data_IF_728114179544
#
_entry.id   IF_728114179544
#
_cell.length_a   1.000
_cell.length_b   1.000
_cell.length_c   1.000
_cell.angle_alpha   90.00
_cell.angle_beta   90.00
_cell.angle_gamma   90.00
#
_symmetry.space_group_name_H-M   'P 1'
#
loop_
_entity.id
_entity.type
_entity.pdbx_description
1 polymer ?
#
# COMPACT_ATOMS: atom_id res chain seq x y z
N UNK A 1 -41.45 51.05 -24.63
CA UNK A 1 -41.51 49.69 -23.94
C UNK A 1 -40.90 48.51 -25.36
N UNK A 2 -40.46 47.61 -25.04
CA UNK A 2 -40.11 46.62 -26.02
C UNK A 2 -41.21 45.37 -25.31
N UNK A 3 -41.74 44.89 -26.69
CA UNK A 3 -43.10 44.05 -26.57
C UNK A 3 -42.86 42.67 -27.21
N UNK A 4 -42.96 41.58 -26.10
CA UNK A 4 -42.90 40.69 -27.91
C UNK A 4 -44.94 40.45 -28.18
N UNK A 5 -44.32 40.23 -29.84
CA UNK A 5 -45.18 40.57 -30.28
C UNK A 5 -44.96 38.98 -31.22
N UNK A 6 -45.97 38.08 -30.84
CA UNK A 6 -45.80 36.93 -31.36
C UNK A 6 -44.78 36.20 -31.02
N UNK A 7 -43.97 35.02 -32.13
CA UNK A 7 -42.72 34.76 -32.11
C UNK A 7 -41.50 35.35 -32.55
N UNK A 8 -41.56 37.02 -32.34
CA UNK A 8 -40.15 38.33 -32.44
C UNK A 8 -40.00 38.57 -31.44
N UNK A 9 -39.22 38.88 -31.12
CA UNK A 9 -38.55 40.46 -29.72
C UNK A 9 -38.22 41.14 -31.25
N UNK A 10 -38.83 42.47 -30.53
CA UNK A 10 -38.61 43.61 -31.42
C UNK A 10 -37.64 45.03 -29.94
N UNK A 11 -36.93 44.71 -30.51
CA UNK A 11 -35.64 45.81 -29.93
C UNK A 11 -35.78 47.06 -30.48
N UNK A 12 -35.95 48.21 -29.89
CA UNK A 12 -36.26 49.70 -30.41
C UNK A 12 -34.20 50.22 -30.26
N UNK A 13 -33.67 49.61 -31.81
CA UNK A 13 -32.88 49.83 -31.94
C UNK A 13 -32.30 49.30 -33.36
N UNK A 14 -30.91 49.72 -33.72
CA UNK A 14 -31.01 49.07 -35.67
C UNK A 14 -30.91 47.66 -35.55
N UNK A 15 -31.34 46.93 -34.41
CA UNK A 15 -30.68 45.18 -34.72
C UNK A 15 -32.21 44.55 -34.89
N UNK A 16 -32.20 43.34 -35.80
CA UNK A 16 -33.42 42.99 -35.85
C UNK A 16 -32.97 41.38 -35.60
N UNK A 17 -33.55 40.79 -34.25
CA UNK A 17 -33.19 39.29 -34.32
C UNK A 17 -34.25 38.40 -35.16
N UNK A 18 -33.27 37.72 -35.98
CA UNK A 18 -33.80 37.42 -37.55
C UNK A 18 -34.24 35.84 -36.83
N UNK A 19 -33.96 35.28 -36.32
CA UNK A 19 -34.22 34.10 -35.71
C UNK A 19 -34.34 34.00 -34.23
N UNK A 20 -35.39 33.21 -33.29
CA UNK A 20 -35.73 32.21 -32.09
C UNK A 20 -34.46 31.16 -32.30
N UNK A 21 -34.21 31.19 -31.46
CA UNK A 21 -33.38 30.07 -31.43
C UNK A 21 -34.13 29.15 -31.13
N UNK A 22 -33.33 27.97 -30.78
CA UNK A 22 -34.03 26.52 -30.36
C UNK A 22 -34.23 26.31 -28.95
N UNK A 23 -35.12 25.17 -28.50
CA UNK A 23 -34.81 24.72 -26.91
C UNK A 23 -33.67 25.03 -26.50
N UNK A 24 -33.41 25.58 -25.10
CA UNK A 24 -32.10 25.53 -24.52
C UNK A 24 -30.99 26.23 -25.13
N UNK A 25 -30.89 26.93 -26.23
CA UNK A 25 -30.09 28.12 -26.66
C UNK A 25 -29.92 29.25 -26.06
N UNK A 26 -29.40 29.98 -25.13
CA UNK A 26 -29.03 31.77 -24.65
C UNK A 26 -28.96 32.63 -25.28
N UNK A 27 -29.56 33.57 -25.67
CA UNK A 27 -29.76 35.00 -26.15
C UNK A 27 -27.70 35.67 -25.59
N UNK A 28 -27.07 35.57 -26.21
CA UNK A 28 -25.56 35.83 -25.75
C UNK A 28 -25.54 37.17 -26.74
N UNK A 29 -23.88 37.86 -26.05
CA UNK A 29 -24.04 39.06 -26.55
C UNK A 29 -22.33 38.63 -27.26
N UNK A 30 -22.57 39.23 -28.68
CA UNK A 30 -21.47 38.90 -29.87
C UNK A 30 -20.43 39.77 -29.63
N UNK A 31 -20.55 40.85 -28.67
CA UNK A 31 -19.10 42.49 -28.51
C UNK A 31 -20.07 43.43 -28.79
N UNK A 32 -19.56 44.36 -28.57
CA UNK A 32 -19.75 46.21 -29.30
C UNK A 32 -20.08 46.12 -30.84
N UNK A 33 -21.11 46.24 -30.81
CA UNK A 33 -21.38 46.54 -32.17
C UNK A 33 -22.13 45.50 -33.46
N UNK A 34 -22.18 44.37 -32.70
CA UNK A 34 -22.55 43.04 -33.53
C UNK A 34 -23.58 43.03 -33.08
N UNK A 35 -24.30 42.39 -33.33
CA UNK A 35 -25.80 41.48 -32.88
C UNK A 35 -26.01 40.31 -32.08
N UNK A 36 -26.67 40.53 -31.32
CA UNK A 36 -26.78 39.37 -30.42
C UNK A 36 -27.21 38.09 -31.25
N UNK A 37 -27.04 37.20 -30.27
CA UNK A 37 -26.81 35.80 -31.18
C UNK A 37 -27.26 34.61 -30.27
N UNK A 38 -28.12 33.67 -31.03
CA UNK A 38 -28.14 32.76 -29.94
C UNK A 38 -27.66 31.68 -29.81
N UNK A 39 -26.80 30.94 -28.74
CA UNK A 39 -25.68 29.94 -28.62
C UNK A 39 -26.25 28.80 -28.26
N UNK A 40 -25.53 27.81 -28.50
CA UNK A 40 -25.96 26.75 -27.69
C UNK A 40 -25.50 26.61 -25.53
N UNK A 41 -25.93 26.54 -24.77
CA UNK A 41 -25.19 26.75 -23.32
C UNK A 41 -23.67 26.05 -23.27
N UNK A 42 -22.44 26.83 -23.51
CA UNK A 42 -21.59 26.09 -23.63
C UNK A 42 -20.98 25.56 -21.67
N UNK A 43 -21.32 24.22 -21.70
CA UNK A 43 -21.52 23.26 -20.65
C UNK A 43 -22.08 22.61 -19.77
N UNK A 44 -23.25 22.67 -20.66
CA UNK A 44 -24.03 21.57 -20.22
C UNK A 44 -23.99 20.12 -20.18
N UNK A 45 -24.05 19.22 -19.28
CA UNK A 45 -23.78 17.72 -19.69
C UNK A 45 -25.03 17.05 -20.16
N UNK A 46 -24.10 16.08 -21.56
CA UNK A 46 -25.11 16.01 -22.89
C UNK A 46 -25.10 14.28 -21.90
N UNK A 47 -26.94 13.86 -21.27
CA UNK A 47 -26.47 12.94 -20.84
C UNK A 47 -27.33 11.66 -21.74
N UNK A 48 -26.33 10.45 -21.77
CA UNK A 48 -26.25 9.52 -22.55
C UNK A 48 -27.58 8.57 -22.49
N UNK A 49 -27.47 7.14 -23.33
CA UNK A 49 -28.61 5.78 -22.82
C UNK A 49 -28.18 5.23 -21.73
N UNK A 50 -28.65 4.32 -20.80
CA UNK A 50 -28.11 3.82 -19.61
C UNK A 50 -27.25 2.71 -20.60
N UNK A 51 -25.77 2.63 -20.00
CA UNK A 51 -24.56 1.87 -19.99
C UNK A 51 -24.78 0.08 -19.30
N UNK A 52 -24.79 -0.50 -20.05
CA UNK A 52 -24.87 -1.69 -19.51
C UNK A 52 -24.01 -2.91 -19.72
N UNK A 53 -22.64 -2.80 -20.32
CA UNK A 53 -22.03 -3.32 -20.63
C UNK A 53 -20.87 -3.47 -19.94
N UNK A 54 -19.76 -4.35 -19.70
CA UNK A 54 -18.87 -4.41 -19.01
C UNK A 54 -17.33 -3.46 -18.86
N UNK A 55 -17.55 -3.25 -20.08
CA UNK A 55 -16.43 -1.63 -20.51
C UNK A 55 -17.37 -0.95 -21.55
N UNK A 56 -17.00 0.38 -21.34
CA UNK A 56 -17.39 1.72 -22.03
C UNK A 56 -16.57 2.86 -22.16
N UNK A 57 -16.29 3.51 -22.74
CA UNK A 57 -15.40 4.84 -23.23
C UNK A 57 -16.00 6.09 -23.00
N UNK A 58 -15.93 7.15 -21.90
CA UNK A 58 -16.08 8.30 -21.31
C UNK A 58 -15.95 9.06 -22.55
N UNK A 59 -16.85 10.35 -22.92
CA UNK A 59 -16.56 11.41 -23.24
C UNK A 59 -16.69 13.03 -22.83
N UNK A 60 -15.99 13.86 -22.82
CA UNK A 60 -15.62 14.95 -21.95
C UNK A 60 -16.99 15.50 -22.63
N UNK A 61 -17.54 16.38 -21.22
CA UNK A 61 -19.11 17.18 -21.79
C UNK A 61 -20.50 15.98 -21.75
N UNK A 62 -19.92 14.72 -21.03
CA UNK A 62 -20.97 13.58 -21.42
C UNK A 62 -21.81 13.22 -19.66
N UNK A 63 -22.95 13.20 -19.70
CA UNK A 63 -23.09 12.19 -18.51
C UNK A 63 -23.62 11.03 -18.88
N UNK A 64 -23.15 9.69 -17.79
CA UNK A 64 -23.74 8.56 -18.17
C UNK A 64 -24.34 7.71 -16.89
N UNK A 65 -25.95 7.21 -17.18
CA UNK A 65 -26.42 5.85 -16.12
C UNK A 65 -25.79 4.87 -16.45
N UNK A 66 -25.35 4.16 -15.46
CA UNK A 66 -24.30 2.70 -15.05
C UNK A 66 -25.22 2.02 -14.88
N UNK A 67 -25.47 0.72 -15.18
CA UNK A 67 -26.36 0.07 -15.01
C UNK A 67 -25.02 -1.34 -14.58
N UNK A 68 -24.83 -1.56 -13.80
CA UNK A 68 -23.58 -2.84 -13.30
C UNK A 68 -24.57 -4.00 -12.41
N UNK A 69 -25.77 -4.17 -12.81
CA UNK A 69 -27.04 -5.22 -12.25
C UNK A 69 -25.86 -6.27 -12.77
N UNK A 70 -25.33 -6.58 -14.06
CA UNK A 70 -25.19 -8.16 -14.32
C UNK A 70 -23.88 -8.24 -14.45
N UNK A 71 -22.87 -7.16 -14.43
CA UNK A 71 -21.66 -6.81 -13.92
C UNK A 71 -20.65 -5.72 -13.85
N UNK A 72 -19.90 -5.75 -13.51
CA UNK A 72 -18.74 -4.21 -13.03
C UNK A 72 -18.44 -4.03 -14.67
N UNK A 73 -18.55 -2.61 -14.47
CA UNK A 73 -18.01 -1.64 -15.46
C UNK A 73 -17.18 -1.02 -15.77
N UNK A 74 -15.76 -1.35 -16.52
CA UNK A 74 -14.53 -0.61 -16.78
C UNK A 74 -15.12 0.95 -17.54
N UNK A 75 -14.36 1.70 -16.75
CA UNK A 75 -14.84 3.04 -18.02
C UNK A 75 -13.48 3.44 -18.30
N UNK A 76 -12.98 3.53 -19.65
CA UNK A 76 -12.00 4.13 -20.03
C UNK A 76 -12.09 5.80 -20.36
N UNK A 77 -11.60 6.20 -20.00
CA UNK A 77 -11.41 8.03 -19.89
C UNK A 77 -11.10 8.31 -21.02
N UNK A 78 -11.33 9.97 -21.58
CA UNK A 78 -10.58 10.12 -23.27
C UNK A 78 -8.53 10.77 -22.27
N UNK A 79 -8.58 10.02 -23.98
CA UNK A 79 -6.11 9.89 -23.66
C UNK A 79 -6.08 11.67 -23.55
N UNK A 80 -7.04 12.45 -23.61
CA UNK A 80 -6.63 14.02 -23.78
C UNK A 80 -7.71 14.55 -23.36
N UNK A 81 -7.51 15.78 -22.61
CA UNK A 81 -8.36 16.20 -22.11
C UNK A 81 -8.10 17.96 -21.94
N UNK A 82 -8.56 18.54 -21.56
CA UNK A 82 -8.78 20.01 -21.49
C UNK A 82 -9.69 20.60 -20.27
N UNK A 83 -8.65 21.86 -19.80
CA UNK A 83 -8.89 22.11 -18.10
C UNK A 83 -10.55 22.68 -18.49
N UNK A 84 -11.33 21.96 -17.68
CA UNK A 84 -12.53 22.22 -17.35
C UNK A 84 -13.30 20.98 -17.78
N UNK A 85 -12.86 20.10 -18.74
CA UNK A 85 -13.64 19.30 -19.12
C UNK A 85 -14.22 18.20 -17.85
N UNK A 86 -15.40 17.92 -18.13
CA UNK A 86 -15.94 17.15 -17.07
C UNK A 86 -16.52 16.28 -17.37
N UNK A 87 -17.19 15.13 -17.05
CA UNK A 87 -17.89 14.02 -16.95
C UNK A 87 -18.35 13.52 -15.97
N UNK A 88 -20.02 12.53 -15.96
CA UNK A 88 -20.67 12.60 -14.84
C UNK A 88 -20.80 11.06 -14.53
N UNK A 89 -21.04 10.52 -14.02
CA UNK A 89 -21.30 8.62 -13.92
C UNK A 89 -22.61 8.66 -12.25
N UNK A 90 -23.59 8.03 -12.84
CA UNK A 90 -24.41 7.67 -11.96
C UNK A 90 -24.76 6.11 -12.23
N UNK A 91 -25.34 5.68 -10.56
CA UNK A 91 -25.48 4.25 -10.69
C UNK A 91 -27.11 4.41 -11.12
N UNK A 92 -27.11 3.61 -11.87
CA UNK A 92 -28.67 3.63 -12.64
C UNK A 92 -29.51 2.58 -11.63
N UNK A 93 -29.36 1.51 -10.89
CA UNK A 93 -30.23 0.61 -10.54
C UNK A 93 -29.73 0.63 -9.12
N UNK A 94 -28.54 1.41 -8.07
CA UNK A 94 -28.09 1.00 -7.04
C UNK A 94 -26.94 -0.31 -6.93
N UNK A 95 -26.48 -0.69 -8.13
CA UNK A 95 -25.63 -2.04 -7.72
C UNK A 95 -24.49 -2.00 -7.81
N UNK A 96 -23.71 -0.50 -7.94
CA UNK A 96 -22.38 -0.31 -7.65
C UNK A 96 -21.66 -1.14 -6.43
N UNK A 97 -22.48 -1.23 -5.52
CA UNK A 97 -21.84 -1.74 -4.25
C UNK A 97 -21.73 -3.26 -4.55
N UNK A 98 -22.26 -4.08 -5.47
CA UNK A 98 -22.42 -5.54 -5.91
C UNK A 98 -21.43 -5.82 -6.57
N UNK A 99 -21.30 -4.69 -8.07
CA UNK A 99 -20.71 -4.80 -8.67
C UNK A 99 -20.58 -3.61 -9.38
N UNK A 100 -19.28 -2.90 -9.27
CA UNK A 100 -18.61 -1.31 -8.90
C UNK A 100 -17.99 -1.21 -10.43
N UNK A 101 -18.06 0.45 -10.47
CA UNK A 101 -17.54 0.43 -11.50
C UNK A 101 -15.90 0.90 -11.31
N UNK A 102 -15.53 0.77 -12.78
CA UNK A 102 -13.54 1.20 -12.16
C UNK A 102 -13.29 2.29 -13.48
N UNK A 103 -12.55 3.07 -12.86
CA UNK A 103 -12.23 3.81 -14.01
C UNK A 103 -10.59 3.85 -14.70
N UNK A 104 -10.33 3.65 -15.71
CA UNK A 104 -9.56 3.81 -16.33
C UNK A 104 -9.28 5.04 -16.82
N UNK A 105 -7.75 5.95 -16.75
CA UNK A 105 -7.80 7.24 -16.70
C UNK A 105 -6.72 7.36 -18.09
N UNK A 106 -6.49 6.10 -18.85
CA UNK A 106 -6.23 6.29 -20.02
C UNK A 106 -4.85 6.85 -20.58
N UNK A 107 -3.77 6.93 -19.75
CA UNK A 107 -3.15 7.86 -19.79
C UNK A 107 -2.59 8.75 -18.74
N UNK A 108 -3.71 9.79 -18.80
CA UNK A 108 -3.51 11.03 -18.10
C UNK A 108 -3.81 10.62 -16.40
N UNK A 109 -3.50 11.60 -15.67
CA UNK A 109 -2.96 11.28 -14.16
C UNK A 109 -4.72 11.50 -13.56
N UNK A 110 -4.82 10.96 -12.41
CA UNK A 110 -6.14 10.73 -12.06
C UNK A 110 -5.71 10.87 -9.98
N UNK A 111 -6.07 12.06 -10.14
CA UNK A 111 -5.74 12.92 -8.60
C UNK A 111 -4.29 12.86 -7.80
N UNK A 112 -3.90 13.03 -9.25
CA UNK A 112 -2.12 13.60 -9.22
C UNK A 112 -1.89 12.28 -9.07
N UNK A 113 -2.02 10.83 -9.22
CA UNK A 113 -1.29 9.54 -9.50
C UNK A 113 -1.19 9.60 -11.20
N UNK A 114 -0.23 8.02 -11.48
CA UNK A 114 -0.44 8.52 -12.87
C UNK A 114 -1.71 6.79 -13.07
N UNK A 115 -1.44 6.49 -14.33
CA UNK A 115 -2.29 5.32 -14.99
C UNK A 115 -2.04 4.08 -14.62
N UNK A 116 -1.58 3.82 -13.56
CA UNK A 116 -0.88 2.68 -13.04
C UNK A 116 -1.77 1.95 -12.57
N UNK A 117 -2.94 2.35 -12.04
CA UNK A 117 -3.84 1.65 -11.06
C UNK A 117 -5.31 2.29 -11.18
N UNK A 118 -5.91 1.25 -11.81
CA UNK A 118 -7.52 1.70 -11.75
C UNK A 118 -8.56 1.89 -10.46
N UNK A 119 -8.79 3.39 -10.60
CA UNK A 119 -9.90 3.73 -9.80
C UNK A 119 -11.47 2.90 -9.62
N UNK A 120 -11.54 2.41 -8.36
CA UNK A 120 -12.83 1.77 -8.15
C UNK A 120 -13.76 2.54 -7.21
N UNK A 121 -14.93 2.23 -7.82
CA UNK A 121 -16.49 3.31 -7.13
C UNK A 121 -17.34 2.05 -6.85
N UNK A 122 -17.54 1.66 -5.32
CA UNK A 122 -18.35 0.87 -5.37
C UNK A 122 -19.43 0.96 -4.13
N UNK A 123 -20.36 1.99 -4.33
CA UNK A 123 -21.31 2.43 -3.36
C UNK A 123 -22.89 2.43 -4.30
N UNK A 124 -23.69 1.64 -3.55
CA UNK A 124 -25.11 2.21 -4.26
C UNK A 124 -25.43 2.85 -4.14
N UNK A 125 -26.22 3.77 -5.24
CA UNK A 125 -26.84 5.16 -5.43
C UNK A 125 -25.68 5.86 -5.52
N UNK A 126 -24.80 6.14 -6.07
CA UNK A 126 -23.51 6.97 -6.04
C UNK A 126 -23.56 7.60 -7.48
N UNK A 127 -23.48 9.05 -7.44
CA UNK A 127 -23.05 9.87 -8.28
C UNK A 127 -21.63 10.64 -8.49
N UNK A 128 -20.71 10.38 -9.22
CA UNK A 128 -19.80 10.77 -9.22
C UNK A 128 -19.68 11.88 -10.68
N UNK A 129 -19.12 13.26 -10.25
CA UNK A 129 -18.55 14.08 -11.45
C UNK A 129 -17.16 14.47 -10.76
N UNK A 130 -16.43 13.91 -12.41
CA UNK A 130 -15.15 14.09 -12.34
C UNK A 130 -14.69 15.62 -13.55
N UNK A 131 -13.96 16.32 -12.80
CA UNK A 131 -13.54 17.21 -13.87
C UNK A 131 -12.12 17.56 -14.54
N UNK A 132 -11.22 17.48 -15.59
CA UNK A 132 -9.86 17.59 -15.74
C UNK A 132 -9.09 18.74 -15.38
N UNK A 133 -8.25 18.89 -14.47
CA UNK A 133 -7.91 20.09 -13.47
C UNK A 133 -6.61 20.49 -14.45
N UNK A 134 -5.12 19.80 -14.89
CA UNK A 134 -4.21 20.10 -15.27
C UNK A 134 -3.43 18.82 -15.35
N UNK A 135 -2.06 18.56 -16.18
CA UNK A 135 -1.30 17.42 -16.58
C UNK A 135 -0.93 16.99 -14.95
N UNK A 136 -0.47 17.53 -14.15
CA UNK A 136 -0.24 16.84 -12.74
C UNK A 136 -1.10 16.48 -11.88
N UNK A 137 -2.37 16.76 -11.98
CA UNK A 137 -3.67 16.22 -10.60
C UNK A 137 -4.43 15.66 -11.81
N UNK A 138 -4.50 15.42 -13.10
CA UNK A 138 -5.46 15.21 -14.20
C UNK A 138 -6.99 15.15 -13.52
N UNK A 139 -7.40 14.28 -13.68
CA UNK A 139 -9.19 13.74 -13.24
C UNK A 139 -8.95 13.89 -12.22
N UNK A 140 -10.14 14.87 -11.64
CA UNK A 140 -10.67 14.81 -9.50
C UNK A 140 -11.92 14.94 -9.68
N UNK A 141 -12.34 14.09 -8.66
CA UNK A 141 -13.75 14.25 -8.39
C UNK A 141 -14.21 15.28 -7.61
N UNK A 142 -15.05 16.13 -8.11
CA UNK A 142 -15.47 17.43 -7.85
C UNK A 142 -16.93 16.98 -7.38
N UNK A 143 -17.33 16.44 -7.23
CA UNK A 143 -18.60 15.98 -6.77
C UNK A 143 -18.73 14.44 -7.01
N UNK A 144 -18.69 14.04 -5.34
CA UNK A 144 -18.77 13.00 -5.14
C UNK A 144 -19.59 12.43 -3.36
N UNK A 145 -20.15 11.77 -3.00
CA UNK A 145 -20.65 11.59 -1.55
C UNK A 145 -19.83 10.86 -1.10
N UNK A 146 -19.01 10.24 -1.65
CA UNK A 146 -17.30 9.46 -1.05
C UNK A 146 -16.37 9.72 -1.97
N UNK A 147 -15.32 10.58 -1.03
CA UNK A 147 -14.64 10.58 -2.03
C UNK A 147 -13.46 9.42 -2.32
N UNK A 148 -13.10 8.99 -3.19
CA UNK A 148 -12.66 7.92 -3.18
C UNK A 148 -10.94 7.97 -3.10
N UNK A 149 -10.42 7.30 -2.33
CA UNK A 149 -9.21 7.76 -2.54
C UNK A 149 -8.73 6.56 -3.33
N UNK A 150 -7.39 6.76 -4.57
CA UNK A 150 -6.26 6.20 -5.54
C UNK A 150 -6.30 5.54 -4.35
N UNK A 151 -6.79 4.02 -4.83
CA UNK A 151 -5.82 2.82 -3.94
C UNK A 151 -4.56 3.18 -4.21
N UNK A 152 -4.00 2.72 -2.38
CA UNK A 152 -2.65 2.38 -1.92
C UNK A 152 -2.79 0.54 -2.56
N UNK A 153 -2.53 0.22 -3.88
CA UNK A 153 -2.09 -0.68 -3.46
C UNK A 153 -0.80 -1.28 -3.82
N UNK A 154 -0.82 -2.12 -2.34
CA UNK A 154 0.23 -2.68 -1.35
C UNK A 154 1.02 -3.49 -2.91
N UNK A 155 1.85 -3.94 -2.09
CA UNK A 155 3.04 -4.70 -3.35
C UNK A 155 2.64 -6.00 -3.29
N UNK A 156 2.52 -6.62 -4.43
CA UNK A 156 1.70 -7.56 -5.08
C UNK A 156 2.52 -9.13 -4.77
N UNK A 157 3.85 -8.88 -4.70
CA UNK A 157 5.16 -10.22 -4.32
C UNK A 157 6.00 -10.02 -3.33
N UNK A 158 6.46 -10.29 -2.67
CA UNK A 158 7.20 -11.08 -2.01
C UNK A 158 9.16 -11.65 -2.11
N UNK A 159 9.73 -11.28 -0.95
CA UNK A 159 10.58 -11.78 -0.58
C UNK A 159 11.27 -12.42 0.39
N UNK A 160 11.40 -13.12 0.93
CA UNK A 160 12.23 -13.65 1.92
C UNK A 160 13.71 -14.35 1.60
N UNK A 161 14.57 -13.66 2.46
CA UNK A 161 16.12 -14.01 2.51
C UNK A 161 17.04 -14.22 3.46
N UNK A 162 18.27 -14.72 2.98
CA UNK A 162 19.12 -14.80 4.23
C UNK A 162 18.67 -15.94 5.24
N UNK A 163 19.57 -15.51 6.41
CA UNK A 163 18.76 -16.47 7.28
C UNK A 163 20.22 -18.03 8.40
N UNK A 164 19.58 -18.46 8.31
CA UNK A 164 20.07 -19.56 8.97
C UNK A 164 19.16 -21.17 8.47
N UNK A 165 19.83 -22.07 8.00
CA UNK A 165 19.80 -23.06 7.03
C UNK A 165 21.17 -23.94 7.25
N UNK A 166 20.74 -25.08 8.20
CA UNK A 166 22.21 -25.15 8.96
C UNK A 166 23.48 -24.04 9.73
N UNK A 167 23.49 -23.47 8.23
CA UNK A 167 25.02 -22.26 7.86
C UNK A 167 23.80 -20.92 7.91
N UNK A 168 24.85 -20.06 7.90
CA UNK A 168 23.98 -18.69 7.13
C UNK A 168 24.44 -18.66 6.01
N UNK A 169 23.39 -18.54 5.39
CA UNK A 169 23.41 -18.29 3.77
C UNK A 169 22.11 -16.77 3.86
N UNK A 170 22.76 -16.49 2.35
CA UNK A 170 22.01 -15.49 1.64
C UNK A 170 21.36 -15.42 0.26
N UNK A 171 20.56 -16.77 0.45
CA UNK A 171 19.66 -17.48 -0.54
C UNK A 171 18.11 -17.03 -0.26
N UNK A 172 18.03 -16.38 -1.07
CA UNK A 172 16.13 -16.02 -1.03
C UNK A 172 15.16 -16.59 -2.02
N UNK A 173 14.07 -16.30 -1.42
CA UNK A 173 12.81 -17.29 -2.06
C UNK A 173 11.77 -16.02 -2.48
N UNK A 174 11.35 -16.08 -3.88
CA UNK A 174 10.71 -14.86 -4.00
C UNK A 174 8.89 -15.82 -4.40
N UNK A 175 8.19 -14.77 -3.18
CA UNK A 175 6.58 -15.18 -3.30
C UNK A 175 6.03 -14.70 -4.51
N UNK A 176 5.18 -15.06 -4.96
CA UNK A 176 3.79 -14.63 -6.00
C UNK A 176 2.95 -13.76 -5.49
N UNK A 177 2.11 -12.86 -6.23
CA UNK A 177 1.19 -12.49 -6.11
C UNK A 177 0.11 -13.58 -5.35
N UNK A 178 0.07 -14.99 -5.89
CA UNK A 178 -0.70 -15.47 -5.42
C UNK A 178 -0.27 -16.95 -3.92
N UNK A 179 0.55 -15.69 -3.60
CA UNK A 179 1.04 -16.51 -2.06
C UNK A 179 1.88 -18.25 -2.32
N UNK A 180 2.26 -18.00 -3.80
CA UNK A 180 3.40 -19.38 -3.65
C UNK A 180 4.12 -19.13 -3.21
N UNK A 181 5.31 -19.85 -2.96
CA UNK A 181 6.78 -19.79 -2.07
C UNK A 181 7.62 -20.08 -3.45
N UNK A 182 8.38 -19.63 -4.00
CA UNK A 182 9.73 -20.34 -4.98
C UNK A 182 10.62 -21.14 -4.22
N UNK A 183 11.09 -21.99 -4.92
CA UNK A 183 12.74 -22.60 -4.73
C UNK A 183 13.37 -21.44 -4.42
N UNK A 184 14.75 -22.05 -3.65
CA UNK A 184 16.23 -20.98 -3.21
C UNK A 184 16.38 -20.49 -4.67
N UNK A 185 16.43 -19.17 -4.70
CA UNK A 185 17.23 -18.07 -5.68
C UNK A 185 18.83 -18.20 -5.21
N UNK A 186 20.00 -18.21 -6.19
CA UNK A 186 21.38 -18.63 -5.50
C UNK A 186 21.32 -16.74 -4.74
N UNK A 187 22.02 -16.97 -3.84
CA UNK A 187 22.24 -15.98 -2.97
C UNK A 187 23.15 -14.64 -3.38
N UNK A 188 22.86 -13.65 -2.80
CA UNK A 188 23.64 -12.35 -3.43
C UNK A 188 24.68 -11.50 -2.31
N UNK A 189 25.53 -11.22 -1.89
CA UNK A 189 26.12 -10.61 -1.02
C UNK A 189 25.97 -11.34 0.39
N UNK A 190 27.28 -11.05 1.16
CA UNK A 190 27.14 -11.55 2.61
C UNK A 190 26.06 -12.57 3.22
N UNK A 191 26.14 -13.04 4.12
CA UNK A 191 25.49 -14.57 3.99
C UNK A 191 25.29 -13.94 5.81
N UNK A 192 24.09 -13.99 6.26
CA UNK A 192 24.02 -13.63 7.87
C UNK A 192 22.35 -13.92 7.95
N UNK A 193 22.62 -13.87 9.38
CA UNK A 193 21.06 -14.24 10.31
C UNK A 193 20.64 -13.00 11.03
N UNK A 194 19.62 -12.76 11.35
CA UNK A 194 19.09 -11.31 12.11
C UNK A 194 18.80 -10.26 11.99
N UNK A 195 18.79 -10.27 10.42
CA UNK A 195 18.56 -8.77 9.48
C UNK A 195 17.04 -8.18 9.89
N UNK A 196 16.85 -7.32 9.17
CA UNK A 196 15.65 -6.27 9.04
C UNK A 196 15.42 -6.39 7.48
N UNK A 197 14.13 -6.33 7.08
CA UNK A 197 13.92 -5.90 6.05
C UNK A 197 12.61 -4.91 5.46
N UNK A 198 12.44 -3.82 4.72
CA UNK A 198 10.99 -3.02 4.72
C UNK A 198 11.20 -2.85 3.38
N UNK A 199 10.39 -2.33 2.97
CA UNK A 199 9.86 -1.56 1.70
C UNK A 199 10.39 -0.11 1.20
N UNK A 200 10.68 0.37 -0.10
CA UNK A 200 10.92 1.69 -0.32
C UNK A 200 10.79 1.92 -1.49
N UNK A 201 10.24 3.30 -2.09
CA UNK A 201 10.58 3.46 -3.14
C UNK A 201 9.12 3.11 -3.96
N UNK A 202 7.90 2.55 -2.89
CA UNK A 202 6.37 2.38 -3.34
C UNK A 202 6.44 0.69 -3.74
N UNK A 203 7.78 0.34 -4.83
CA UNK A 203 7.33 -0.44 -5.42
C UNK A 203 9.19 -1.69 -4.91
N UNK A 204 9.56 -1.45 -4.35
CA UNK A 204 11.33 -1.97 -4.08
C UNK A 204 11.45 -2.38 -2.30
N UNK A 205 12.51 -3.02 -2.28
CA UNK A 205 12.44 -3.24 -0.57
C UNK A 205 14.34 -3.53 -0.32
N UNK A 206 14.59 -3.80 0.88
CA UNK A 206 15.88 -3.34 1.16
C UNK A 206 16.07 -4.93 2.11
N UNK A 207 17.45 -4.99 2.51
CA UNK A 207 17.82 -5.95 4.07
C UNK A 207 18.52 -4.66 4.33
N UNK A 208 18.81 -5.26 5.38
CA UNK A 208 19.85 -4.37 6.18
C UNK A 208 20.35 -5.13 7.81
N UNK A 209 21.11 -4.85 8.13
CA UNK A 209 21.86 -4.97 9.56
C UNK A 209 22.57 -7.08 9.48
N UNK A 210 22.70 -7.77 10.42
CA UNK A 210 22.44 -8.95 10.84
C UNK A 210 23.70 -9.20 11.56
N UNK A 211 23.89 -10.49 11.79
CA UNK A 211 25.15 -11.30 12.64
C UNK A 211 24.99 -12.51 11.53
N UNK A 212 26.81 -12.45 11.62
CA UNK A 212 27.56 -13.91 11.27
C UNK A 212 29.08 -13.76 11.88
N UNK A 213 29.42 -14.41 12.32
CA UNK A 213 31.25 -14.64 13.14
C UNK A 213 31.57 -14.70 12.35
N UNK A 214 31.24 -15.90 11.10
CA UNK A 214 32.31 -16.24 10.17
C UNK A 214 32.94 -15.38 9.18
N UNK A 215 31.77 -14.40 8.70
CA UNK A 215 32.71 -13.17 8.17
C UNK A 215 32.58 -11.57 8.87
N UNK A 216 32.42 -11.46 9.42
CA UNK A 216 32.41 -10.45 10.64
C UNK A 216 32.81 -10.97 11.54
N UNK A 217 34.57 -10.22 11.53
CA UNK A 217 35.86 -10.50 12.62
C UNK A 217 35.69 -9.82 13.84
N UNK A 218 35.11 -8.56 13.95
CA UNK A 218 35.52 -7.89 15.00
C UNK A 218 33.66 -8.02 15.57
N UNK A 219 33.88 -8.34 16.95
CA UNK A 219 32.88 -8.34 18.24
C UNK A 219 32.23 -7.57 18.68
N UNK A 220 30.43 -7.14 18.29
CA UNK A 220 29.71 -8.43 18.56
C UNK A 220 29.24 -9.42 16.95
N UNK A 221 30.29 -9.19 16.04
CA UNK A 221 29.99 -9.62 14.67
C UNK A 221 28.70 -9.11 13.94
N UNK A 222 28.00 -8.06 14.11
CA UNK A 222 27.52 -7.35 13.87
C UNK A 222 27.81 -6.55 12.53
N UNK A 223 26.78 -6.42 11.50
CA UNK A 223 26.95 -5.42 10.39
C UNK A 223 25.76 -4.74 10.20
N UNK A 224 26.02 -3.64 9.38
CA UNK A 224 25.41 -2.43 9.20
C UNK A 224 24.93 -2.50 7.37
N UNK A 225 25.65 -3.36 6.87
CA UNK A 225 25.42 -4.13 4.98
C UNK A 225 24.02 -4.34 4.77
N UNK A 226 23.51 -3.44 3.73
CA UNK A 226 22.42 -3.51 3.17
C UNK A 226 22.46 -4.00 1.80
N UNK A 227 21.48 -4.60 1.31
CA UNK A 227 21.18 -5.03 -0.26
C UNK A 227 19.84 -4.80 -0.59
N UNK A 228 19.62 -3.99 -1.38
CA UNK A 228 18.66 -3.58 -2.21
C UNK A 228 18.21 -4.40 -2.79
N UNK A 229 16.79 -4.10 -2.73
CA UNK A 229 15.74 -5.42 -3.99
C UNK A 229 15.06 -4.95 -5.16
N UNK A 230 15.16 -5.24 -6.41
CA UNK A 230 14.37 -4.42 -7.60
C UNK A 230 12.94 -4.44 -7.21
N UNK A 231 12.18 -3.94 -8.09
CA UNK A 231 10.70 -4.40 -8.50
C UNK A 231 10.12 -5.40 -9.07
N UNK A 232 11.54 -6.05 -8.93
CA UNK A 232 11.61 -7.64 -10.08
C UNK A 232 12.04 -8.49 -8.94
N UNK A 233 11.86 -8.54 -8.19
CA UNK A 233 12.88 -9.09 -6.41
C UNK A 233 14.29 -9.70 -6.83
N UNK A 234 14.88 -8.66 -7.55
CA UNK A 234 16.37 -9.31 -7.38
C UNK A 234 17.21 -8.56 -6.91
N UNK A 235 17.62 -8.83 -5.51
CA UNK A 235 18.88 -8.61 -4.71
C UNK A 235 20.36 -8.27 -5.04
N UNK A 236 20.50 -7.07 -4.39
CA UNK A 236 22.05 -6.14 -5.01
C UNK A 236 23.03 -6.32 -4.51
N UNK A 237 23.68 -6.61 -4.95
CA UNK A 237 25.29 -6.85 -3.55
C UNK A 237 25.29 -5.60 -2.42
N UNK A 238 26.22 -5.98 -2.03
CA UNK A 238 26.21 -5.20 -0.30
C UNK A 238 26.27 -4.08 -0.31
N UNK A 239 25.66 -2.93 0.13
CA UNK A 239 26.16 -1.83 -0.10
C UNK A 239 26.64 -1.41 1.15
N UNK A 240 27.96 -0.44 2.18
CA UNK A 240 28.02 -0.36 3.03
C UNK A 240 27.34 0.15 3.80
N UNK A 241 27.37 -0.39 5.10
CA UNK A 241 26.29 0.35 6.32
C UNK A 241 26.60 1.33 6.97
N UNK A 242 25.60 2.64 7.19
CA UNK A 242 25.28 3.25 7.72
C UNK A 242 24.56 2.98 9.63
N UNK A 243 25.05 3.55 10.30
CA UNK A 243 24.82 3.61 11.52
C UNK A 243 25.37 2.54 12.64
N UNK A 244 25.35 2.57 13.43
CA UNK A 244 25.52 1.33 14.66
C UNK A 244 25.32 0.34 14.26
N UNK A 245 26.01 -0.87 13.77
CA UNK A 245 25.97 -2.12 13.37
C UNK A 245 25.35 -2.97 14.52
N UNK A 246 24.55 -4.01 14.12
CA UNK A 246 23.81 -4.33 14.84
C UNK A 246 22.52 -5.87 14.02
N UNK A 247 22.49 -6.94 15.18
CA UNK A 247 21.77 -8.05 14.47
C UNK A 247 20.25 -7.62 15.45
N UNK A 248 19.12 -8.57 15.45
CA UNK A 248 18.06 -8.10 15.32
C UNK A 248 17.35 -6.85 15.40
N UNK A 249 17.60 -6.12 14.48
CA UNK A 249 17.19 -4.64 13.95
C UNK A 249 15.89 -5.10 12.86
N UNK A 250 14.97 -4.80 13.31
CA UNK A 250 13.48 -5.01 12.43
C UNK A 250 13.14 -3.68 11.49
N UNK A 251 12.44 -3.69 10.78
CA UNK A 251 12.01 -2.41 9.81
C UNK A 251 10.78 -2.89 9.24
N UNK A 252 9.92 -1.60 9.23
CA UNK A 252 8.46 -1.76 8.21
C UNK A 252 8.32 -0.14 6.91
N UNK A 253 7.81 -0.21 6.20
CA UNK A 253 7.28 0.96 5.78
C UNK A 253 7.15 1.99 6.68
N UNK A 254 7.17 3.15 6.36
CA UNK A 254 6.28 4.41 6.59
C UNK A 254 6.15 5.47 4.93
N UNK A 255 5.26 6.54 5.41
CA UNK A 255 4.86 7.50 4.38
C UNK A 255 4.74 7.09 2.91
N UNK A 256 4.39 6.09 2.65
CA UNK A 256 4.17 5.38 1.61
C UNK A 256 5.41 5.02 0.42
N UNK A 257 6.28 5.43 0.70
CA UNK A 257 7.56 5.14 -0.14
C UNK A 257 8.68 5.41 0.61
N UNK A 258 8.85 5.13 2.21
CA UNK A 258 10.11 5.19 3.21
C UNK A 258 9.98 3.90 3.80
N UNK A 259 11.21 3.44 4.58
CA UNK A 259 11.59 2.47 5.33
C UNK A 259 12.52 3.11 6.50
N UNK A 260 12.19 2.22 7.33
CA UNK A 260 12.88 2.39 8.82
C UNK A 260 13.28 1.28 9.81
N UNK A 261 14.91 1.38 9.62
CA UNK A 261 14.90 0.13 10.92
C UNK A 261 14.86 0.53 11.90
N UNK A 262 14.94 0.13 12.78
CA UNK A 262 15.07 0.30 14.34
C UNK A 262 14.99 -0.80 15.14
N UNK A 263 15.54 -0.54 16.53
CA UNK A 263 16.19 -1.50 17.36
C UNK A 263 16.82 -2.24 17.58
N UNK A 264 16.85 -3.47 17.93
CA UNK A 264 18.16 -4.52 17.92
C UNK A 264 19.28 -4.84 19.10
N UNK A 265 20.66 -5.66 18.82
CA UNK A 265 21.21 -4.90 19.74
C UNK A 265 22.59 -5.10 18.97
N UNK A 266 23.54 -4.68 19.40
CA UNK A 266 25.09 -4.44 19.48
C UNK A 266 25.68 -4.60 20.79
N UNK A 267 25.93 -5.78 21.53
CA UNK A 267 26.65 -5.65 22.75
C UNK A 267 25.43 -5.57 23.82
N UNK A 268 24.73 -4.86 23.28
CA UNK A 268 23.45 -4.54 24.59
C UNK A 268 22.03 -4.12 23.52
N UNK A 269 21.33 -4.17 24.53
CA UNK A 269 19.74 -3.53 23.80
C UNK A 269 20.15 -2.15 23.11
N UNK A 270 19.51 -1.87 21.81
CA UNK A 270 19.40 -0.70 21.51
C UNK A 270 18.09 -0.57 20.83
N UNK A 271 17.70 0.96 20.73
CA UNK A 271 16.26 1.64 20.31
C UNK A 271 17.00 2.49 19.48
N UNK A 272 17.69 2.79 18.93
CA UNK A 272 18.09 3.66 17.76
C UNK A 272 17.42 3.52 16.54
N UNK A 273 17.02 4.28 15.50
CA UNK A 273 16.64 3.81 14.02
C UNK A 273 17.45 4.61 13.09
N UNK A 274 16.95 4.45 11.66
CA UNK A 274 17.96 4.58 10.94
C UNK A 274 16.26 4.38 10.03
N UNK A 275 16.64 6.00 9.38
CA UNK A 275 15.35 6.36 7.99
C UNK A 275 15.64 5.60 6.69
N UNK A 276 15.06 5.07 5.84
CA UNK A 276 15.60 4.66 5.02
C UNK A 276 14.47 5.91 3.13
N UNK A 277 15.27 6.71 3.30
CA UNK A 277 14.77 7.06 2.08
C UNK A 277 14.04 6.22 0.70
N UNK A 278 13.30 7.13 -0.43
CA UNK A 278 12.41 6.62 -1.42
C UNK A 278 13.36 5.67 -2.61
N UNK A 279 14.87 6.16 -1.96
CA UNK A 279 15.74 5.45 -3.36
C UNK A 279 16.92 4.90 -2.32
N UNK A 280 16.69 4.37 -1.56
CA UNK A 280 17.19 2.97 -0.46
C UNK A 280 18.06 3.66 0.17
N UNK A 281 18.33 4.97 0.43
CA UNK A 281 19.67 5.03 0.94
C UNK A 281 19.38 5.44 2.26
N UNK A 282 19.80 4.67 3.57
CA UNK A 282 20.07 4.41 4.69
C UNK A 282 20.84 5.57 5.33
N UNK A 283 20.04 6.11 6.48
CA UNK A 283 20.58 7.65 7.34
C UNK A 283 21.19 7.09 8.38
N UNK A 284 22.05 8.45 8.92
CA UNK A 284 22.57 7.60 10.00
C UNK A 284 21.67 7.60 11.10
N UNK A 285 22.48 6.93 12.09
CA UNK A 285 20.74 6.77 13.25
C UNK A 285 20.64 8.22 13.95
N UNK A 286 18.94 7.77 14.36
CA UNK A 286 18.38 9.03 15.02
C UNK A 286 18.40 8.62 16.74
N UNK A 287 18.72 8.72 17.65
CA UNK A 287 18.48 8.90 19.13
C UNK A 287 17.06 7.94 18.94
N UNK A 288 17.18 6.90 19.65
CA UNK A 288 16.24 5.95 20.59
C UNK A 288 14.64 6.27 21.13
N UNK A 289 13.79 6.25 21.25
CA UNK A 289 12.74 6.04 21.67
C UNK A 289 12.10 4.93 22.40
N UNK A 290 11.41 5.10 23.36
CA UNK A 290 11.02 3.60 24.29
C UNK A 290 11.98 2.82 24.65
N UNK A 291 11.35 1.20 25.20
CA UNK A 291 12.72 0.52 26.01
C UNK A 291 13.56 -0.06 24.77
N UNK A 292 14.32 -0.41 25.00
CA UNK A 292 15.53 -1.04 24.28
C UNK A 292 15.28 -2.09 24.13
N UNK A 293 15.31 -3.13 23.02
CA UNK A 293 14.74 -3.97 23.26
C UNK A 293 15.50 -5.02 21.77
N UNK A 294 15.45 -6.71 21.78
CA UNK A 294 15.70 -7.01 20.46
C UNK A 294 14.77 -7.98 20.09
N UNK A 295 14.83 -8.90 19.25
CA UNK A 295 14.09 -9.68 18.72
C UNK A 295 12.63 -9.69 18.36
N UNK A 296 12.04 -8.49 18.58
CA UNK A 296 10.89 -7.91 18.26
C UNK A 296 10.29 -8.03 16.91
N UNK A 297 8.86 -7.56 16.42
CA UNK A 297 8.85 -7.83 15.13
C UNK A 297 7.80 -6.75 14.62
N UNK A 298 7.90 -6.14 13.08
CA UNK A 298 6.94 -5.02 12.76
C UNK A 298 6.65 -5.16 11.54
N UNK A 299 5.05 -4.47 11.24
CA UNK A 299 5.24 -4.26 9.94
C UNK A 299 4.31 -3.12 9.67
N UNK A 300 3.44 -2.73 8.23
CA UNK A 300 2.46 -1.73 8.59
C UNK A 300 1.46 -1.92 9.29
N UNK A 301 0.45 -0.80 9.47
CA UNK A 301 -0.97 -0.56 9.63
C UNK A 301 -1.57 0.95 9.05
N UNK A 302 -2.60 1.27 9.27
CA UNK A 302 -3.48 2.23 8.42
C UNK A 302 -2.41 2.78 6.69
N UNK A 303 -2.77 4.05 6.67
CA UNK A 303 -1.73 4.18 5.41
C UNK A 303 -0.94 4.80 6.01
N UNK A 304 0.14 4.15 5.30
CA UNK A 304 1.70 4.61 5.38
C UNK A 304 2.00 4.63 6.69
N UNK A 305 2.08 3.92 7.85
CA UNK A 305 2.54 4.18 9.55
C UNK A 305 3.18 2.42 9.61
N UNK A 306 4.12 2.79 10.83
CA UNK A 306 4.58 1.26 11.14
C UNK A 306 4.55 1.46 12.61
N UNK A 307 4.28 -0.42 12.81
CA UNK A 307 4.84 -0.56 14.36
C UNK A 307 5.41 -1.54 14.64
N UNK A 308 6.14 -0.78 15.65
CA UNK A 308 7.27 -2.22 16.24
C UNK A 308 6.81 -2.87 17.50
N UNK A 309 6.52 -4.02 17.83
CA UNK A 309 5.97 -4.52 18.70
C UNK A 309 6.61 -5.89 19.69
N UNK A 310 6.64 -6.20 20.69
CA UNK A 310 6.80 -7.51 21.31
C UNK A 310 8.40 -7.46 21.76
N UNK A 311 9.04 -8.56 21.69
CA UNK A 311 10.60 -8.58 21.34
C UNK A 311 11.01 -8.95 23.03
N UNK A 312 12.70 -8.55 23.26
CA UNK A 312 13.39 -8.80 24.52
C UNK A 312 14.30 -7.92 24.88
N UNK A 313 13.59 -7.16 26.44
CA UNK A 313 14.61 -6.05 27.10
C UNK A 313 15.53 -6.97 28.25
N UNK A 314 15.63 -8.04 28.36
CA UNK A 314 15.62 -8.76 29.48
C UNK A 314 14.80 -9.92 29.79
N UNK A 315 13.82 -10.08 29.57
CA UNK A 315 12.56 -10.69 29.60
C UNK A 315 11.62 -9.97 28.31
N UNK A 316 10.80 -11.26 28.18
CA UNK A 316 9.68 -11.15 26.90
C UNK A 316 8.67 -10.02 27.04
N UNK A 317 8.70 -8.93 26.18
CA UNK A 317 8.00 -8.17 26.46
C UNK A 317 6.47 -7.82 24.97
N UNK A 318 5.36 -7.36 25.29
CA UNK A 318 4.87 -7.24 24.70
C UNK A 318 4.48 -5.73 24.41
N UNK A 319 5.24 -4.86 24.79
CA UNK A 319 5.24 -2.92 24.32
C UNK A 319 4.99 -3.46 22.66
N UNK A 320 4.62 -2.05 22.12
CA UNK A 320 4.79 -1.30 21.04
C UNK A 320 5.05 -0.16 21.11
N UNK A 321 5.64 0.07 19.88
CA UNK A 321 6.01 1.65 19.44
C UNK A 321 5.66 2.32 18.39
N UNK A 322 4.49 2.67 17.85
CA UNK A 322 4.13 3.23 16.49
C UNK A 322 4.67 3.86 15.77
N UNK A 323 5.21 4.17 14.69
CA UNK A 323 5.44 5.06 13.79
C UNK A 323 4.99 5.69 12.50
N UNK A 324 5.33 7.10 12.90
CA UNK A 324 4.58 7.91 12.19
C UNK A 324 4.36 7.92 10.89
N UNK A 325 3.81 8.63 9.71
CA UNK A 325 3.82 9.11 8.09
C UNK A 325 5.27 9.55 7.76
N UNK A 326 5.65 10.54 9.13
CA UNK A 326 6.99 11.51 8.70
C UNK A 326 8.24 9.93 9.34
N UNK A 327 8.14 9.24 9.80
CA UNK A 327 9.16 7.84 9.98
C UNK A 327 9.58 7.95 11.78
N UNK A 328 8.94 8.76 12.51
CA UNK A 328 9.27 9.17 14.41
C UNK A 328 8.65 7.47 15.02
N UNK A 329 9.21 7.52 15.80
CA UNK A 329 9.00 6.25 16.64
C UNK A 329 8.00 6.83 17.98
N UNK A 330 7.39 6.42 18.24
CA UNK A 330 6.65 6.81 19.57
C UNK A 330 6.83 6.40 20.57
N UNK A 331 6.41 6.79 22.00
CA UNK A 331 6.84 6.35 22.86
C UNK A 331 5.73 5.18 23.14
N UNK A 332 6.66 4.26 24.38
CA UNK A 332 5.88 2.47 24.84
C UNK A 332 4.48 2.77 24.57
N UNK A 333 3.84 1.87 24.22
CA UNK A 333 1.98 1.80 24.49
C UNK A 333 2.14 0.77 25.10
N UNK A 334 0.95 0.59 26.32
CA UNK A 334 1.19 -0.23 26.73
C UNK A 334 1.03 -1.91 26.26
N UNK A 335 1.53 -3.22 26.91
CA UNK A 335 1.47 -4.31 25.93
C UNK A 335 0.22 -4.83 25.97
N UNK A 336 -0.11 -5.34 24.99
CA UNK A 336 -1.76 -6.07 24.76
C UNK A 336 -1.20 -7.77 24.55
N UNK A 337 -1.62 -8.71 25.12
CA UNK A 337 -1.43 -10.11 24.52
C UNK A 337 -0.64 -10.84 24.98
N UNK A 338 -0.16 -12.05 25.36
CA UNK A 338 1.08 -12.89 25.53
C UNK A 338 2.51 -12.21 24.99
N UNK A 339 3.47 -11.51 26.24
CA UNK A 339 4.95 -11.34 25.64
C UNK A 339 5.24 -12.53 25.24
N UNK A 340 6.26 -12.09 24.09
CA UNK A 340 6.86 -12.70 23.61
C UNK A 340 8.36 -12.29 22.35
N UNK A 341 9.19 -12.95 22.70
CA UNK A 341 9.95 -12.62 21.44
C UNK A 341 10.21 -14.14 20.24
N UNK A 342 11.02 -13.24 19.00
CA UNK A 342 11.43 -14.36 17.74
C UNK A 342 9.92 -14.41 17.09
N UNK A 343 8.93 -13.32 16.63
CA UNK A 343 7.95 -13.71 16.29
C UNK A 343 8.13 -13.10 15.00
N UNK A 344 7.10 -13.37 14.10
CA UNK A 344 7.01 -12.71 12.60
C UNK A 344 5.91 -11.94 12.41
N UNK A 345 5.69 -10.86 11.62
CA UNK A 345 4.54 -9.94 11.90
C UNK A 345 4.60 -9.33 10.08
N UNK A 346 3.62 -9.22 9.53
CA UNK A 346 3.02 -9.03 7.98
C UNK A 346 1.81 -7.79 7.80
N UNK A 347 1.69 -7.08 6.88
CA UNK A 347 0.21 -6.65 6.71
C UNK A 347 -0.64 -7.36 6.07
N UNK A 348 -1.65 -7.04 6.07
CA UNK A 348 -3.12 -7.77 5.75
C UNK A 348 -4.08 -6.48 5.29
N UNK A 349 -5.26 -6.86 4.50
CA UNK A 349 -6.39 -6.24 4.05
C UNK A 349 -6.09 -4.76 3.94
N UNK A 350 -4.57 -4.33 3.76
CA UNK A 350 -4.72 -3.28 2.92
C UNK A 350 -4.25 -2.37 4.04
N UNK A 351 -4.71 -1.90 4.98
CA UNK A 351 -4.41 -1.14 5.92
C UNK A 351 -4.02 -1.79 7.71
N UNK A 352 -4.13 -2.94 7.68
CA UNK A 352 -3.90 -3.65 8.95
C UNK A 352 -3.19 -4.91 9.32
N UNK A 353 -2.57 -5.00 10.52
CA UNK A 353 -1.18 -6.15 10.58
C UNK A 353 -1.43 -7.10 11.40
N UNK A 354 -0.74 -8.09 11.41
CA UNK A 354 -0.66 -9.13 12.42
C UNK A 354 0.64 -9.42 12.74
N UNK A 355 0.52 -10.10 13.73
CA UNK A 355 1.82 -10.52 14.61
C UNK A 355 1.53 -11.87 14.82
N UNK A 356 2.01 -12.97 14.65
CA UNK A 356 2.26 -14.27 14.53
C UNK A 356 3.31 -14.93 15.64
N UNK A 357 3.06 -16.19 16.10
CA UNK A 357 4.25 -17.01 16.85
C UNK A 357 5.18 -16.84 17.55
N UNK A 358 6.18 -17.13 17.63
CA UNK A 358 7.16 -16.31 18.84
C UNK A 358 7.75 -17.28 20.03
N UNK A 359 7.96 -16.83 20.79
CA UNK A 359 8.78 -17.49 22.12
C UNK A 359 8.35 -16.99 23.41
N UNK A 360 8.02 -17.59 24.51
CA UNK A 360 7.11 -17.21 25.72
C UNK A 360 7.86 -18.14 26.68
N UNK A 361 8.90 -18.40 26.83
CA UNK A 361 9.36 -19.52 27.61
C UNK A 361 8.97 -21.07 26.49
N UNK A 362 8.95 -21.53 25.67
CA UNK A 362 8.50 -22.28 24.81
C UNK A 362 7.69 -21.51 23.70
N UNK A 363 8.03 -21.87 22.44
CA UNK A 363 7.40 -21.94 21.22
C UNK A 363 6.03 -22.19 20.89
N UNK A 364 5.41 -20.91 20.94
CA UNK A 364 3.69 -20.58 20.58
C UNK A 364 3.59 -20.26 18.99
N UNK A 365 2.02 -20.33 18.83
CA UNK A 365 1.51 -20.38 17.44
C UNK A 365 0.38 -18.75 17.61
N UNK A 366 0.29 -17.90 18.85
CA UNK A 366 -0.65 -17.52 18.88
C UNK A 366 -0.49 -16.12 18.08
N UNK A 367 -1.80 -15.20 17.53
CA UNK A 367 -1.56 -14.59 17.24
C UNK A 367 -2.01 -13.28 17.41
N UNK A 368 -2.07 -11.79 17.19
CA UNK A 368 -2.75 -10.66 16.87
C UNK A 368 -2.94 -10.07 15.94
N UNK A 369 -3.79 -9.48 15.83
CA UNK A 369 -4.48 -8.66 15.02
C UNK A 369 -3.88 -7.13 15.35
N UNK A 370 -3.58 -6.38 14.02
CA UNK A 370 -3.04 -4.50 14.40
C UNK A 370 -4.44 -4.12 13.72
N UNK A 371 -4.97 -3.13 14.35
CA UNK A 371 -5.95 -2.46 13.92
C UNK A 371 -5.41 -0.99 12.46
N UNK A 372 -6.31 -0.76 11.78
CA UNK A 372 -5.94 0.63 10.90
C UNK A 372 -5.39 1.81 11.20
N UNK A 373 -5.69 1.85 13.33
CA UNK A 373 -5.59 2.91 13.98
C UNK A 373 -3.97 2.64 14.69
N UNK A 374 -3.57 1.08 14.83
CA UNK A 374 -2.24 0.66 15.77
C UNK A 374 -2.68 0.60 16.83
N UNK A 375 -3.88 -0.55 17.09
CA UNK A 375 -4.15 -1.01 18.00
C UNK A 375 -4.45 -2.22 18.22
N UNK A 376 -3.16 -2.95 19.24
CA UNK A 376 -3.14 -4.54 19.01
C UNK A 376 -4.29 -4.94 19.91
N UNK A 377 -4.59 -6.30 19.15
CA UNK A 377 -5.90 -6.73 20.06
C UNK A 377 -5.43 -7.86 20.73
N UNK A 378 -5.90 -8.82 21.42
CA UNK A 378 -5.62 -9.69 22.51
C UNK A 378 -5.66 -10.46 21.57
N UNK A 379 -5.07 -11.89 22.15
CA UNK A 379 -4.37 -13.45 21.69
C UNK A 379 -5.75 -13.90 20.84
N UNK A 380 -5.27 -14.29 19.64
CA UNK A 380 -6.28 -15.27 18.95
C UNK A 380 -5.54 -16.59 18.89
N UNK A 381 -6.56 -17.53 19.05
CA UNK A 381 -5.78 -18.91 18.90
C UNK A 381 -5.17 -19.52 17.68
N UNK A 382 -4.04 -20.26 18.24
CA UNK A 382 -3.21 -20.35 17.42
C UNK A 382 -3.65 -21.53 16.25
N UNK A 383 -2.86 -21.02 15.09
CA UNK A 383 -3.07 -22.29 13.90
C UNK A 383 -1.59 -22.69 13.79
N UNK A 384 -1.58 -24.16 13.03
CA UNK A 384 -0.03 -24.26 12.83
C UNK A 384 0.86 -24.67 14.36
N UNK A 385 1.96 -25.12 13.43
CA UNK A 385 3.32 -25.59 14.28
C UNK A 385 3.36 -24.37 14.66
N UNK A 386 3.76 -24.21 16.42
CA UNK A 386 3.97 -23.40 17.24
C UNK A 386 5.76 -23.19 16.76
N UNK A 387 6.31 -22.31 16.90
CA UNK A 387 7.76 -21.92 16.62
C UNK A 387 8.21 -20.72 16.38
N UNK A 388 9.55 -20.40 16.48
CA UNK A 388 10.19 -18.87 16.72
C UNK A 388 11.06 -18.70 15.40
N UNK A 389 11.42 -17.76 15.87
CA UNK A 389 12.52 -17.58 14.46
C UNK A 389 11.64 -16.93 13.29
N UNK A 390 10.18 -16.92 13.00
CA UNK A 390 9.42 -16.57 11.94
C UNK A 390 9.45 -15.40 11.05
N UNK A 391 9.83 -15.66 9.81
CA UNK A 391 9.84 -14.29 8.85
C UNK A 391 8.41 -14.45 8.47
N UNK A 392 7.79 -13.08 7.71
CA UNK A 392 6.94 -13.18 7.09
C UNK A 392 6.60 -11.72 6.42
N UNK A 393 5.99 -11.60 5.50
CA UNK A 393 5.98 -10.42 4.60
C UNK A 393 4.27 -10.54 3.96
N UNK A 394 4.14 -9.13 2.85
CA UNK A 394 2.73 -9.04 2.35
C UNK A 394 3.08 -9.99 1.43
N UNK A 395 1.91 -10.04 0.60
CA UNK A 395 1.32 -11.07 -1.04
C UNK A 395 -0.11 -10.51 -1.50
N UNK A 396 0.28 -9.86 -3.03
CA UNK A 396 -1.10 -9.96 -3.84
C UNK A 396 -1.88 -8.77 -2.77
N UNK A 397 -1.17 -7.81 -2.52
CA UNK A 397 -1.52 -6.58 -2.12
C UNK A 397 -2.05 -6.45 -0.38
N UNK A 398 -2.83 -7.47 0.05
CA UNK A 398 -3.50 -7.49 0.89
C UNK A 398 -3.64 -8.99 2.19
N UNK A 399 -2.70 -9.70 1.44
CA UNK A 399 -2.50 -11.00 2.40
C UNK A 399 -1.20 -11.08 2.50
N UNK A 400 -0.99 -11.84 3.25
CA UNK A 400 0.51 -11.95 4.30
C UNK A 400 0.36 -13.27 3.87
N UNK A 401 1.85 -13.71 4.31
CA UNK A 401 2.05 -14.94 4.64
C UNK A 401 3.41 -15.22 5.57
N UNK A 402 3.53 -15.89 6.52
CA UNK A 402 5.05 -16.63 7.19
C UNK A 402 5.24 -18.18 7.02
N UNK A 403 6.96 -17.88 6.82
CA UNK A 403 7.58 -18.72 6.61
C UNK A 403 8.45 -18.96 7.27
N UNK A 404 8.98 -20.55 8.01
CA UNK A 404 10.17 -20.87 8.60
C UNK A 404 9.86 -21.00 9.76
N UNK A 405 11.09 -21.04 10.24
CA UNK A 405 11.06 -20.68 11.75
C UNK A 405 12.07 -21.93 12.51
N UNK A 406 12.22 -21.75 13.50
CA UNK A 406 12.65 -22.47 14.72
C UNK A 406 11.62 -23.35 15.91
N UNK A 407 11.61 -24.83 16.17
CA UNK A 407 11.33 -25.42 16.87
C UNK A 407 12.05 -26.99 15.58
N UNK A 408 13.05 -27.43 15.51
CA UNK A 408 13.69 -27.84 14.52
C UNK A 408 13.98 -26.61 13.28
N UNK A 409 14.73 -26.70 12.38
CA UNK A 409 14.21 -25.73 10.82
C UNK A 409 13.54 -26.25 10.25
N UNK A 410 12.38 -25.25 9.84
CA UNK A 410 11.35 -25.31 9.35
C UNK A 410 10.69 -25.02 8.01
N UNK A 411 10.35 -25.27 7.25
CA UNK A 411 9.98 -25.38 5.77
C UNK A 411 8.57 -24.40 5.41
N UNK A 412 7.72 -24.86 6.72
CA UNK A 412 6.03 -24.86 6.31
C UNK A 412 5.81 -23.42 6.22
N UNK A 413 4.61 -22.77 5.56
CA UNK A 413 4.31 -21.77 5.44
C UNK A 413 2.60 -21.76 5.76
N UNK A 414 2.59 -20.39 6.43
CA UNK A 414 0.79 -20.04 6.58
C UNK A 414 0.99 -19.25 5.94
N UNK A 415 -0.44 -19.24 5.30
CA UNK A 415 -0.79 -17.98 4.67
C UNK A 415 -1.99 -16.82 5.42
N UNK A 416 -2.15 -15.78 5.46
CA UNK A 416 -2.95 -14.96 5.90
C UNK A 416 -3.90 -14.37 5.20
N UNK A 417 -5.09 -14.35 5.33
CA UNK A 417 -6.42 -14.05 4.64
C UNK A 417 -6.42 -12.38 4.77
N UNK A 418 -7.35 -11.69 3.72
CA UNK A 418 -7.16 -10.37 3.47
C UNK A 418 -8.12 -9.76 4.70
N UNK A 419 -8.32 -10.81 5.78
CA UNK A 419 -9.43 -10.27 7.30
C UNK A 419 -8.82 -10.94 7.83
N UNK A 420 -7.38 -11.14 7.71
CA UNK A 420 -6.24 -11.66 9.43
C UNK A 420 -6.45 -13.32 9.59
N UNK A 421 -6.89 -14.09 8.48
CA UNK A 421 -7.45 -15.79 9.40
C UNK A 421 -5.99 -16.16 9.06
N UNK A 422 -5.41 -16.70 9.75
CA UNK A 422 -4.00 -17.67 9.86
C UNK A 422 -4.35 -19.09 8.99
N UNK A 423 -3.90 -19.61 8.05
CA UNK A 423 -4.33 -21.00 7.12
C UNK A 423 -3.62 -21.96 7.92
N UNK A 424 -3.80 -23.10 7.82
CA UNK A 424 -2.45 -24.07 7.78
C UNK A 424 -1.80 -24.62 7.74
N UNK A 425 -0.27 -25.29 8.11
CA UNK A 425 0.47 -25.27 7.41
C UNK A 425 0.69 -25.76 6.49
N UNK A 426 1.40 -25.35 5.56
CA UNK A 426 1.54 -25.81 3.88
C UNK A 426 3.08 -26.22 3.74
N UNK A 427 3.62 -27.41 3.37
CA UNK A 427 4.84 -27.59 3.05
C UNK A 427 5.33 -26.70 1.84
N UNK A 428 6.58 -26.59 1.65
CA UNK A 428 7.17 -25.69 0.56
C UNK A 428 8.74 -26.80 0.41
N UNK A 429 8.83 -26.45 -1.06
CA UNK A 429 10.28 -26.55 -1.74
C UNK A 429 11.46 -25.70 -1.35
N UNK A 430 11.01 -24.85 -0.44
CA UNK A 430 12.36 -23.89 -0.20
C UNK A 430 13.54 -24.44 0.89
N UNK A 431 14.25 -24.08 0.98
CA UNK A 431 15.19 -24.90 2.17
C UNK A 431 14.52 -24.01 3.67
N UNK A 432 14.39 -24.96 4.68
CA UNK A 432 14.28 -24.35 5.57
C UNK A 432 15.28 -23.78 6.50
N UNK A 433 14.45 -22.33 6.90
CA UNK A 433 15.52 -21.98 7.78
C UNK A 433 14.68 -21.08 8.04
N UNK A 434 15.42 -20.05 9.93
CA UNK A 434 15.35 -19.24 10.28
C UNK A 434 15.88 -18.41 10.28
N UNK A 435 15.35 -17.37 11.63
CA UNK A 435 16.01 -15.47 11.55
C UNK A 435 16.43 -15.05 10.28
N UNK A 436 15.58 -15.30 9.33
CA UNK A 436 15.55 -14.65 7.70
C UNK A 436 14.82 -13.34 8.04
N UNK A 437 14.90 -12.67 7.05
CA UNK A 437 13.74 -11.26 7.13
C UNK A 437 12.98 -11.14 5.50
N UNK A 438 11.83 -10.65 5.75
CA UNK A 438 11.21 -10.47 4.39
C UNK A 438 10.62 -9.33 4.15
N UNK A 439 10.32 -8.90 2.98
CA UNK A 439 9.61 -7.67 2.64
C UNK A 439 8.76 -8.10 1.36
N UNK A 440 7.74 -7.22 0.90
CA UNK A 440 6.88 -6.91 -0.63
C UNK A 440 8.11 -5.91 -1.41
N UNK A 441 7.37 -6.33 -2.74
CA UNK A 441 7.87 -5.33 -3.38
C UNK A 441 7.05 -5.61 -5.14
N UNK A 442 6.80 -4.71 -5.99
CA UNK A 442 5.88 -4.76 -6.76
C UNK A 442 4.68 -4.38 -7.12
#
# INVERSE_FOLDING_TARGET
MSGIIGSKINIRGSGRIAKLGTDGQVLTSSGAGVPANYEDVAGGISWQAIETGSTMTAVAGEGYWVDTTSNACTITLPASASVGDTIIFADYDRTWGTNGIVIDSNGLNYQGDDDTFDVEYGTDGMALSITYMDATQGWVPTFDTVVADVPVIGNSEGVFGYGEAPSYVSTTNLVTSVGVLGTDVTGVGSARNRLGACEYGGDKAIFGFGYNPNIFTSSPYNTAITNLVSNTGVVAADVAGVGTTRDHAKACAYGGDKGIFAFGRSGGYLNVSNLVSNAGVVATDTSGVGTARQALASCEYGPNKGIFAYGNDGSVSSLSNLVSTVGVVATDVTGVGTARSDLGACGYGEDKGIFAYGYSGGYINLSNLVSNVGVVGTDVTGVGTARGSVVATQYGYDKGIFFGGENGLLSEVNLVTNVGVIGTDAGTSATAKGSAAGCSFN
#
